data_IF_552150168120
#
_entry.id   IF_552150168120
#
_cell.length_a   1.000
_cell.length_b   1.000
_cell.length_c   1.000
_cell.angle_alpha   90.00
_cell.angle_beta   90.00
_cell.angle_gamma   90.00
#
_symmetry.space_group_name_H-M   'P 1'
#
loop_
_entity.id
_entity.type
_entity.pdbx_description
1 polymer ?
#
# COMPACT_ATOMS: atom_id res chain seq x y z
N UNK A 1 -7.78 21.44 -3.15
CA UNK A 1 -6.58 21.77 -3.84
C UNK A 1 -6.44 22.64 -2.22
N UNK A 2 -6.80 23.53 -1.43
CA UNK A 2 -6.73 24.21 -0.28
C UNK A 2 -6.54 23.54 0.58
N UNK A 3 -7.72 23.16 0.82
CA UNK A 3 -8.30 21.98 2.00
C UNK A 3 -6.95 21.23 2.43
N UNK A 4 -5.99 20.44 0.85
CA UNK A 4 -5.65 19.36 1.19
C UNK A 4 -4.39 20.50 1.80
N UNK A 5 -4.14 21.69 0.66
CA UNK A 5 -2.72 21.97 1.36
C UNK A 5 -2.95 22.56 2.70
N UNK A 6 -4.05 23.14 3.35
CA UNK A 6 -3.77 23.37 4.83
C UNK A 6 -3.83 22.35 5.66
N UNK A 7 -4.55 21.09 5.58
CA UNK A 7 -4.74 20.07 6.17
C UNK A 7 -2.95 19.26 6.16
N UNK A 8 -2.09 19.43 5.42
CA UNK A 8 -0.89 19.00 5.08
C UNK A 8 0.28 20.19 5.59
N UNK A 9 -0.04 21.36 5.62
CA UNK A 9 0.67 22.14 6.95
C UNK A 9 0.76 21.90 8.26
N UNK A 10 -0.88 21.56 8.74
CA UNK A 10 -1.22 21.52 10.01
C UNK A 10 -0.45 20.24 10.36
N UNK A 11 -0.32 18.84 9.54
CA UNK A 11 0.59 17.84 9.58
C UNK A 11 2.04 18.92 10.14
N UNK A 12 2.65 19.11 8.93
CA UNK A 12 3.95 19.67 9.12
C UNK A 12 4.28 20.46 10.60
N UNK A 13 3.18 20.84 10.59
CA UNK A 13 3.53 21.93 11.74
C UNK A 13 3.50 21.44 13.20
N UNK A 14 2.73 19.92 13.69
CA UNK A 14 2.86 18.75 14.29
C UNK A 14 4.18 17.89 13.71
N UNK A 15 4.83 18.02 13.56
CA UNK A 15 5.93 17.41 12.92
C UNK A 15 7.39 18.26 13.67
N UNK A 16 7.36 19.56 12.93
CA UNK A 16 7.85 20.58 13.78
C UNK A 16 7.98 21.09 15.19
N UNK A 17 6.55 20.89 15.67
CA UNK A 17 6.28 21.28 16.90
C UNK A 17 6.63 19.95 17.49
N UNK A 18 6.79 18.70 17.04
CA UNK A 18 7.59 17.70 18.07
C UNK A 18 8.95 17.90 18.13
N UNK A 19 9.74 18.03 17.52
CA UNK A 19 11.07 18.39 17.26
C UNK A 19 11.11 19.76 18.63
N UNK A 20 10.64 20.97 18.20
CA UNK A 20 10.89 22.18 18.99
C UNK A 20 10.64 22.21 20.44
N UNK A 21 9.49 21.44 20.95
CA UNK A 21 8.75 21.32 21.92
C UNK A 21 9.28 19.96 23.41
N UNK A 22 10.30 19.92 23.41
CA UNK A 22 10.96 18.14 23.55
C UNK A 22 10.33 17.39 25.00
N UNK A 23 9.99 18.72 25.85
CA UNK A 23 9.13 18.57 27.73
C UNK A 23 7.99 17.97 27.13
N UNK A 24 7.18 18.29 25.91
CA UNK A 24 5.86 17.42 25.83
C UNK A 24 5.85 16.39 24.69
N UNK A 25 6.17 16.36 23.95
CA UNK A 25 7.04 15.30 22.93
C UNK A 25 8.27 14.20 23.17
N UNK A 26 9.33 14.55 23.80
CA UNK A 26 9.72 14.10 23.90
C UNK A 26 11.41 14.12 22.77
N UNK A 27 11.17 14.95 21.50
CA UNK A 27 11.72 15.32 21.08
C UNK A 27 12.10 14.39 20.09
N UNK A 28 13.66 14.45 19.77
CA UNK A 28 14.07 13.26 18.56
C UNK A 28 14.17 11.89 19.32
N UNK A 29 14.02 11.51 20.59
CA UNK A 29 13.84 10.65 21.10
C UNK A 29 12.25 9.87 21.96
N UNK A 30 11.54 10.66 21.62
CA UNK A 30 10.15 10.33 21.65
C UNK A 30 9.98 10.05 22.72
N UNK A 31 8.18 10.00 23.28
CA UNK A 31 7.99 9.44 24.57
C UNK A 31 7.93 7.92 24.21
N UNK A 32 8.38 6.99 25.44
CA UNK A 32 8.08 5.64 25.76
C UNK A 32 7.34 5.83 27.01
N UNK A 33 6.27 4.63 26.49
CA UNK A 33 5.14 4.01 26.89
C UNK A 33 5.17 2.80 27.66
N UNK A 34 4.74 2.52 28.63
CA UNK A 34 4.90 0.92 29.11
C UNK A 34 3.28 0.88 29.55
N UNK A 35 3.18 -0.56 28.72
CA UNK A 35 1.75 -0.79 28.99
C UNK A 35 0.73 -2.04 30.15
N UNK A 36 2.23 -2.17 30.80
CA UNK A 36 2.24 -2.89 31.96
C UNK A 36 1.94 -2.00 33.24
N UNK A 37 2.10 -0.65 33.21
CA UNK A 37 1.94 0.14 34.37
C UNK A 37 0.76 1.05 34.67
N UNK A 38 0.49 0.09 35.88
CA UNK A 38 -0.82 0.38 36.54
C UNK A 38 -1.10 -0.82 37.15
N UNK A 39 -2.90 -0.73 37.78
CA UNK A 39 -3.33 -2.22 37.91
C UNK A 39 -3.98 -3.00 37.09
N UNK A 40 -3.94 -4.24 37.01
CA UNK A 40 -4.72 -4.64 35.79
C UNK A 40 -6.03 -4.54 35.60
N UNK A 41 -6.50 -3.80 34.64
CA UNK A 41 -7.58 -3.67 34.03
C UNK A 41 -8.25 -4.98 33.54
N UNK A 42 -9.46 -5.22 34.44
CA UNK A 42 -10.21 -6.38 34.50
C UNK A 42 -9.79 -7.87 34.39
N UNK A 43 -8.48 -7.63 35.69
CA UNK A 43 -7.81 -8.68 35.21
C UNK A 43 -6.40 -9.09 33.92
N UNK A 44 -6.09 -8.35 33.41
CA UNK A 44 -5.68 -8.31 32.06
C UNK A 44 -4.39 -7.43 32.28
N UNK A 45 -3.30 -7.96 32.77
CA UNK A 45 -1.68 -6.88 32.50
C UNK A 45 -1.35 -6.66 31.24
N UNK A 46 -1.62 -6.86 30.18
CA UNK A 46 -1.11 -6.42 28.76
C UNK A 46 -0.16 -6.88 28.44
N UNK A 47 0.61 -7.47 29.37
CA UNK A 47 2.46 -7.77 29.21
C UNK A 47 2.41 -8.98 28.30
N UNK A 48 1.18 -9.64 28.18
CA UNK A 48 1.61 -10.93 26.81
C UNK A 48 1.21 -9.60 25.15
N UNK A 49 2.23 -10.56 24.69
CA UNK A 49 1.81 -9.81 22.96
C UNK A 49 0.53 -10.08 22.70
N UNK A 50 0.43 -11.59 23.07
CA UNK A 50 -1.21 -12.26 22.24
C UNK A 50 -2.46 -11.20 23.08
N UNK A 51 -2.46 -10.77 24.05
CA UNK A 51 -3.62 -10.01 25.09
C UNK A 51 -3.66 -8.74 24.21
N UNK A 52 -2.26 -8.19 23.66
CA UNK A 52 -2.16 -6.71 22.92
C UNK A 52 -2.95 -7.11 21.65
N UNK A 53 -2.73 -8.04 20.82
CA UNK A 53 -2.75 -8.67 19.48
C UNK A 53 -4.40 -8.61 19.42
N UNK A 54 -5.06 -9.29 20.91
CA UNK A 54 -6.36 -9.36 20.94
C UNK A 54 -7.08 -7.74 20.78
N UNK A 55 -6.96 -7.09 21.56
CA UNK A 55 -7.04 -5.48 21.77
C UNK A 55 -7.16 -5.04 20.42
N UNK A 56 -6.46 -4.87 19.66
CA UNK A 56 -5.96 -4.31 18.68
C UNK A 56 -6.95 -4.94 17.58
N UNK A 57 -6.97 -6.24 17.36
CA UNK A 57 -7.90 -7.11 16.82
C UNK A 57 -9.52 -6.65 17.02
N UNK A 58 -9.70 -6.32 18.30
CA UNK A 58 -11.18 -6.16 18.34
C UNK A 58 -11.42 -4.60 18.22
N UNK A 59 -10.70 -3.81 18.20
CA UNK A 59 -10.80 -2.45 17.92
C UNK A 59 -10.77 -2.18 16.25
N UNK A 60 -9.98 -2.94 15.59
CA UNK A 60 -9.80 -3.14 14.26
C UNK A 60 -11.54 -3.20 13.94
N UNK A 61 -12.26 -4.64 13.94
CA UNK A 61 -12.95 -4.81 13.57
C UNK A 61 -14.23 -4.14 13.63
N UNK A 62 -14.07 -3.42 15.17
CA UNK A 62 -15.11 -2.62 15.65
C UNK A 62 -15.29 -1.48 14.41
N UNK A 63 -13.80 -0.55 14.30
CA UNK A 63 -13.98 0.48 13.99
C UNK A 63 -14.05 0.18 12.26
N UNK A 64 -13.72 -0.99 11.90
CA UNK A 64 -14.13 -1.76 10.43
C UNK A 64 -15.53 -1.65 9.90
N UNK A 65 -16.48 -2.15 11.08
CA UNK A 65 -17.90 -2.40 10.92
C UNK A 65 -18.43 -0.63 10.86
N UNK A 66 -17.63 -0.11 12.14
CA UNK A 66 -18.53 1.13 12.36
C UNK A 66 -18.18 2.34 11.45
N UNK A 67 -17.20 2.34 10.79
CA UNK A 67 -17.03 2.81 9.24
C UNK A 67 -17.72 2.08 8.01
N UNK A 68 -18.25 0.75 7.79
CA UNK A 68 -19.19 0.48 7.49
C UNK A 68 -20.85 0.49 7.49
N UNK A 69 -20.97 0.40 8.71
CA UNK A 69 -22.40 0.77 9.17
C UNK A 69 -22.66 2.40 8.52
N UNK A 70 -21.37 3.29 8.71
CA UNK A 70 -21.37 4.76 8.46
C UNK A 70 -21.57 4.85 6.77
N UNK A 71 -20.61 4.14 5.97
CA UNK A 71 -21.24 4.08 4.53
C UNK A 71 -22.63 4.10 4.06
N UNK A 72 -23.56 3.19 4.85
CA UNK A 72 -24.56 2.92 4.70
C UNK A 72 -26.02 4.14 5.09
N UNK A 73 -25.05 4.72 6.19
CA UNK A 73 -26.10 5.96 6.32
C UNK A 73 -26.63 7.24 5.19
N UNK A 74 -27.08 8.43 5.36
CA UNK A 74 -27.34 9.33 4.41
C UNK A 74 -26.28 10.35 4.54
N UNK A 75 -25.67 10.39 5.42
CA UNK A 75 -24.35 11.13 5.67
C UNK A 75 -23.22 10.47 4.58
N UNK A 76 -22.85 9.31 4.33
CA UNK A 76 -22.15 8.39 3.94
C UNK A 76 -22.26 9.03 2.27
N UNK A 77 -23.93 8.99 1.88
CA UNK A 77 -24.16 8.93 0.85
C UNK A 77 -24.13 10.26 0.44
N UNK A 78 -24.23 11.15 0.84
CA UNK A 78 -24.25 12.59 0.53
C UNK A 78 -22.95 13.17 0.34
N UNK A 79 -21.71 12.26 1.53
CA UNK A 79 -20.01 12.22 0.97
C UNK A 79 -19.61 12.06 0.03
N UNK A 80 -20.32 10.60 -0.76
CA UNK A 80 -20.25 10.38 -2.00
C UNK A 80 -20.55 10.95 -3.33
N UNK A 81 -21.84 11.79 -2.86
CA UNK A 81 -22.41 12.67 -3.73
C UNK A 81 -21.29 14.05 -4.08
N UNK A 82 -20.80 14.42 -2.99
CA UNK A 82 -19.95 15.40 -2.80
C UNK A 82 -18.50 15.26 -3.60
N UNK A 83 -18.08 13.89 -3.30
CA UNK A 83 -16.55 13.51 -4.03
C UNK A 83 -17.32 13.82 -5.83
N UNK A 84 -18.36 13.15 -5.89
CA UNK A 84 -18.77 13.14 -7.41
C UNK A 84 -18.68 14.20 -8.32
N UNK A 85 -19.82 15.34 -7.44
CA UNK A 85 -19.74 16.67 -8.12
C UNK A 85 -20.53 17.56 -6.68
N UNK A 86 -19.87 18.50 -6.88
CA UNK A 86 -19.74 19.10 -5.16
C UNK A 86 -21.09 20.18 -5.82
N UNK A 87 -21.32 20.89 -6.92
CA UNK A 87 -21.83 21.97 -7.27
C UNK A 87 -23.52 21.10 -7.71
N UNK A 88 -23.42 19.81 -7.79
CA UNK A 88 -24.84 19.08 -8.22
C UNK A 88 -25.36 19.23 -6.52
N UNK A 89 -24.28 19.26 -5.48
CA UNK A 89 -25.17 18.85 -4.21
C UNK A 89 -25.41 20.25 -3.85
N UNK A 90 -24.56 21.45 -3.89
CA UNK A 90 -24.98 22.60 -3.78
C UNK A 90 -26.75 22.82 -4.05
N UNK A 91 -26.69 22.76 -5.25
CA UNK A 91 -27.67 22.58 -6.25
C UNK A 91 -29.41 21.89 -5.29
N UNK A 92 -28.64 20.85 -4.41
CA UNK A 92 -30.27 20.21 -3.75
C UNK A 92 -29.99 20.51 -2.74
N UNK A 93 -29.57 21.58 -2.45
CA UNK A 93 -29.67 22.06 -0.70
C UNK A 93 -28.69 21.78 0.25
N UNK A 94 -27.92 21.37 -0.20
CA UNK A 94 -26.58 20.70 0.93
C UNK A 94 -25.55 21.31 0.90
N UNK A 95 -24.76 22.04 2.22
CA UNK A 95 -23.43 22.43 2.32
C UNK A 95 -22.49 21.52 2.20
N UNK A 96 -21.36 21.23 1.07
CA UNK A 96 -20.42 20.67 0.54
C UNK A 96 -19.11 21.04 2.00
N UNK A 97 -19.17 22.11 2.29
CA UNK A 97 -18.33 23.05 3.34
C UNK A 97 -18.09 21.65 4.44
N UNK A 98 -19.97 21.73 4.85
CA UNK A 98 -19.82 20.81 6.19
C UNK A 98 -19.89 19.39 6.14
N UNK A 99 -20.27 19.00 4.52
CA UNK A 99 -19.86 17.45 4.81
C UNK A 99 -18.19 17.29 5.07
N UNK A 100 -17.56 18.04 4.50
CA UNK A 100 -16.31 17.88 4.18
C UNK A 100 -15.48 17.78 5.85
N UNK A 101 -16.50 19.01 6.13
CA UNK A 101 -15.77 18.66 7.53
C UNK A 101 -16.19 17.83 8.59
N UNK A 102 -16.96 17.39 8.42
CA UNK A 102 -17.60 16.15 9.10
C UNK A 102 -16.99 14.94 8.91
N UNK A 103 -16.73 14.61 7.10
CA UNK A 103 -16.08 13.18 7.03
C UNK A 103 -14.22 13.76 7.86
N UNK A 104 -14.13 15.07 7.51
CA UNK A 104 -12.58 15.32 8.53
C UNK A 104 -12.47 15.06 9.38
N UNK A 105 -13.42 15.03 10.86
CA UNK A 105 -13.59 14.54 12.00
C UNK A 105 -13.85 13.50 11.85
N UNK A 106 -14.08 12.40 11.39
CA UNK A 106 -14.71 11.28 11.25
C UNK A 106 -13.06 10.56 11.20
N UNK A 107 -12.53 10.91 9.82
CA UNK A 107 -11.17 9.98 9.42
C UNK A 107 -10.28 10.34 10.02
N UNK A 108 -10.37 11.71 11.29
CA UNK A 108 -8.98 12.18 12.37
C UNK A 108 -9.54 11.42 13.68
N UNK A 109 -10.73 10.67 13.70
CA UNK A 109 -11.18 10.14 14.94
C UNK A 109 -10.59 8.45 14.64
N UNK A 110 -11.04 7.44 13.80
CA UNK A 110 -10.67 6.77 13.64
C UNK A 110 -9.04 6.23 12.91
N UNK A 111 -8.57 7.30 12.35
CA UNK A 111 -6.74 7.73 12.35
C UNK A 111 -6.43 7.87 14.16
N UNK A 112 -7.17 8.64 15.15
CA UNK A 112 -6.44 8.56 16.15
C UNK A 112 -6.22 6.93 17.06
N UNK A 113 -7.58 6.69 16.99
CA UNK A 113 -7.93 5.07 17.25
C UNK A 113 -6.49 4.48 16.87
N UNK A 114 -6.21 4.12 15.11
CA UNK A 114 -5.45 3.48 14.95
C UNK A 114 -3.54 4.05 15.91
N UNK A 115 -3.73 5.41 15.84
CA UNK A 115 -2.48 5.90 16.55
C UNK A 115 -2.35 5.28 17.90
N UNK A 116 -3.53 5.66 18.18
CA UNK A 116 -3.52 4.99 19.87
C UNK A 116 -2.88 3.50 20.13
N UNK A 117 -3.73 3.09 19.00
CA UNK A 117 -3.28 1.18 19.29
C UNK A 117 -1.35 0.81 18.46
N UNK A 118 -1.12 1.89 18.00
CA UNK A 118 0.37 1.71 17.51
C UNK A 118 1.25 2.56 18.71
N UNK A 119 0.84 3.36 19.38
CA UNK A 119 1.50 3.38 20.72
C UNK A 119 1.41 2.52 21.77
N UNK A 120 0.52 1.77 21.60
CA UNK A 120 0.12 0.51 22.81
C UNK A 120 1.47 -0.63 21.98
N UNK A 121 1.12 -0.58 20.96
CA UNK A 121 1.68 -1.87 19.71
C UNK A 121 3.59 -1.62 20.35
N UNK A 122 3.58 -0.83 19.67
CA UNK A 122 5.68 0.19 19.47
C UNK A 122 6.05 -0.15 21.05
N UNK A 123 5.05 0.82 22.10
CA UNK A 123 5.57 1.38 23.27
C UNK A 123 6.62 2.38 23.30
N UNK A 124 6.81 3.31 22.31
CA UNK A 124 7.34 3.94 21.81
C UNK A 124 6.74 5.07 20.85
N UNK A 125 6.60 6.35 20.85
CA UNK A 125 6.32 7.25 19.84
C UNK A 125 7.48 8.30 19.67
N UNK A 126 7.92 8.49 18.48
CA UNK A 126 8.69 9.35 18.31
C UNK A 126 8.12 10.46 17.45
N UNK A 127 8.93 11.34 16.63
CA UNK A 127 8.60 12.05 16.04
C UNK A 127 8.56 11.78 14.44
N UNK A 128 9.54 10.48 13.91
CA UNK A 128 8.72 9.80 12.76
C UNK A 128 7.31 9.25 12.81
N UNK A 129 6.56 9.05 13.70
CA UNK A 129 5.23 8.47 13.72
C UNK A 129 4.60 9.84 13.19
N UNK A 130 4.50 10.76 13.21
CA UNK A 130 3.81 12.22 12.76
C UNK A 130 4.51 12.15 11.77
N UNK A 131 5.48 11.88 10.96
CA UNK A 131 5.94 12.31 9.75
C UNK A 131 5.30 12.21 8.59
N UNK A 132 5.22 13.51 7.29
CA UNK A 132 4.70 13.34 6.52
C UNK A 132 5.14 11.64 5.65
N UNK A 133 6.71 11.07 5.32
CA UNK A 133 6.85 10.05 5.30
C UNK A 133 6.23 8.52 5.85
N UNK A 134 5.78 8.77 7.17
CA UNK A 134 4.87 7.68 7.47
C UNK A 134 3.38 8.30 6.90
N UNK A 135 2.80 9.05 6.98
CA UNK A 135 1.28 9.59 6.12
C UNK A 135 1.34 8.86 4.69
N UNK A 136 2.29 9.07 3.92
CA UNK A 136 2.55 8.47 2.59
C UNK A 136 2.74 7.53 2.54
N UNK A 137 3.37 6.59 3.52
CA UNK A 137 3.56 5.16 3.45
C UNK A 137 1.76 4.57 3.86
N UNK A 138 0.98 5.32 4.36
CA UNK A 138 -0.51 4.77 5.02
C UNK A 138 -1.08 4.97 3.80
N UNK A 139 -0.88 6.21 2.74
CA UNK A 139 -1.72 6.56 1.34
C UNK A 139 -1.44 5.38 0.66
N UNK A 140 0.15 5.06 0.42
CA UNK A 140 0.23 4.26 -0.37
C UNK A 140 -0.29 2.79 -0.36
N UNK A 141 -0.12 2.15 0.73
CA UNK A 141 -0.96 1.26 1.28
C UNK A 141 -2.16 1.56 0.86
N UNK A 142 -3.23 2.16 1.27
CA UNK A 142 -4.42 2.49 0.88
C UNK A 142 -4.92 2.56 -0.86
N UNK A 143 -3.72 3.32 -1.53
CA UNK A 143 -3.92 3.16 -2.88
C UNK A 143 -3.38 2.05 -3.63
N UNK A 144 -2.46 1.28 -3.14
CA UNK A 144 -2.22 -0.68 -3.61
C UNK A 144 -3.02 -1.13 -3.70
N UNK A 145 -4.00 -1.01 -2.55
CA UNK A 145 -5.00 -2.10 -2.08
C UNK A 145 -6.36 -1.39 -2.83
N UNK A 146 -6.77 -0.24 -3.06
CA UNK A 146 -7.94 0.03 -4.24
C UNK A 146 -8.52 0.92 -2.99
N UNK A 147 -8.47 2.08 -3.08
CA UNK A 147 -9.16 3.60 -2.64
C UNK A 147 -10.67 3.37 -3.14
N UNK A 148 -10.95 2.59 -3.96
CA UNK A 148 -12.68 2.79 -4.47
C UNK A 148 -13.45 1.24 -3.65
N UNK A 149 -12.49 0.22 -2.97
CA UNK A 149 -13.47 -0.62 -2.80
C UNK A 149 -13.24 -0.65 -1.04
N UNK A 150 -13.86 -0.93 -0.26
CA UNK A 150 -14.19 -0.87 1.34
C UNK A 150 -13.15 -1.80 1.93
N UNK A 151 -12.94 -3.13 1.22
CA UNK A 151 -11.84 -3.70 1.77
C UNK A 151 -10.35 -3.87 0.88
N UNK A 152 -10.49 -2.53 -0.22
CA UNK A 152 -9.64 -2.33 -0.62
C UNK A 152 -7.88 -2.22 0.16
N UNK A 153 -8.41 -1.21 1.21
CA UNK A 153 -7.13 -0.22 2.20
C UNK A 153 -6.49 -1.73 3.06
N UNK A 154 -7.86 -2.72 3.40
CA UNK A 154 -7.10 -3.64 4.18
C UNK A 154 -5.88 -4.35 3.56
N UNK A 155 -6.56 -5.33 2.26
CA UNK A 155 -5.51 -5.82 1.45
C UNK A 155 -4.75 -5.11 1.24
N UNK A 156 -4.53 -3.90 0.91
CA UNK A 156 -3.19 -2.71 0.32
C UNK A 156 -2.33 -2.94 1.92
N UNK A 157 -3.15 -2.42 3.45
CA UNK A 157 -2.15 -2.62 4.21
C UNK A 157 -1.60 -4.37 4.25
N UNK A 158 -2.26 -5.25 4.42
CA UNK A 158 -1.66 -6.23 4.38
C UNK A 158 -0.14 -6.67 3.60
N UNK A 159 -0.58 -6.06 2.29
CA UNK A 159 0.59 -6.55 1.29
C UNK A 159 1.61 -5.80 1.63
N UNK A 160 1.45 -4.01 1.81
CA UNK A 160 2.35 -2.94 2.38
C UNK A 160 3.30 -3.50 3.55
N UNK A 161 2.38 -4.28 4.94
CA UNK A 161 3.36 -4.63 5.90
C UNK A 161 4.65 -6.07 5.40
N UNK A 162 3.85 -7.04 3.89
CA UNK A 162 4.31 -8.23 3.99
C UNK A 162 5.80 -8.09 3.23
N UNK A 163 5.30 -6.37 2.09
CA UNK A 163 6.91 -6.04 1.48
C UNK A 163 7.22 -5.30 2.73
N UNK A 164 7.05 -5.03 3.64
CA UNK A 164 8.28 -4.11 4.94
C UNK A 164 8.55 -5.01 5.35
N UNK A 165 8.20 -6.24 6.00
CA UNK A 165 9.10 -7.37 6.42
C UNK A 165 10.00 -8.16 5.49
N UNK A 166 9.16 -8.60 4.44
CA UNK A 166 9.92 -9.39 3.54
C UNK A 166 10.94 -8.59 2.41
N UNK A 167 11.14 -7.61 2.10
CA UNK A 167 11.93 -6.66 1.42
C UNK A 167 13.19 -6.59 2.39
N UNK A 168 12.50 -6.17 3.62
CA UNK A 168 13.59 -5.53 4.56
C UNK A 168 14.40 -6.44 4.98
N UNK A 169 14.28 -7.28 4.94
CA UNK A 169 14.99 -8.50 5.32
C UNK A 169 16.34 -9.11 4.16
N UNK A 170 15.60 -9.16 2.94
CA UNK A 170 16.55 -9.17 1.55
C UNK A 170 17.09 -7.77 1.23
N UNK A 171 16.41 -6.93 0.95
CA UNK A 171 17.15 -5.77 0.67
C UNK A 171 17.08 -4.09 1.14
N UNK A 172 17.96 -3.20 1.47
CA UNK A 172 18.06 -1.96 2.11
C UNK A 172 17.64 -1.15 0.72
N UNK A 173 16.97 -1.85 -0.23
CA UNK A 173 16.32 -0.97 -1.13
C UNK A 173 14.71 -1.10 -1.02
N UNK A 174 14.07 -1.56 -0.24
CA UNK A 174 12.73 -1.92 -0.23
C UNK A 174 11.97 -0.80 -0.02
N UNK A 175 12.42 0.54 -0.01
CA UNK A 175 10.94 1.40 -0.33
C UNK A 175 11.20 1.61 -1.91
N UNK A 176 11.99 1.80 -2.59
CA UNK A 176 12.42 1.70 -4.28
C UNK A 176 11.46 0.56 -4.98
N UNK A 177 11.67 -0.56 -4.10
CA UNK A 177 11.10 -1.77 -4.69
C UNK A 177 9.24 -1.45 -4.39
N UNK A 178 9.02 -0.66 -3.29
CA UNK A 178 7.81 -0.70 -2.91
C UNK A 178 7.03 0.30 -4.22
N UNK A 179 7.92 1.70 -3.96
CA UNK A 179 7.64 2.67 -4.94
C UNK A 179 7.27 2.72 -6.62
N UNK A 180 8.59 1.26 -6.84
CA UNK A 180 8.02 0.93 -8.12
C UNK A 180 6.70 0.10 -8.46
N UNK A 181 6.70 -0.87 -7.49
CA UNK A 181 5.23 -1.76 -7.48
C UNK A 181 4.30 -0.86 -7.04
N UNK A 182 4.40 0.08 -6.80
CA UNK A 182 3.24 0.87 -6.55
C UNK A 182 3.19 2.01 -7.95
N UNK A 183 3.57 2.40 -8.82
CA UNK A 183 3.51 3.11 -10.11
C UNK A 183 2.73 1.96 -10.79
N UNK A 184 3.38 0.66 -10.93
CA UNK A 184 3.28 -0.26 -11.91
C UNK A 184 1.43 -0.39 -11.49
N UNK A 185 1.89 -0.89 -10.46
CA UNK A 185 0.07 -0.80 -9.90
C UNK A 185 -1.11 0.09 -10.17
N UNK A 186 -0.72 1.65 -10.31
CA UNK A 186 -1.07 2.80 -11.03
C UNK A 186 -1.69 2.53 -12.29
N UNK A 187 -0.41 2.30 -13.06
CA UNK A 187 -0.35 2.28 -14.09
C UNK A 187 -1.46 1.01 -14.52
N UNK A 188 -1.31 -0.22 -14.67
CA UNK A 188 -1.84 -1.12 -15.44
C UNK A 188 -3.16 -1.85 -14.74
N UNK A 189 -3.39 -1.31 -13.40
CA UNK A 189 -4.47 -1.75 -12.86
C UNK A 189 -5.07 -0.52 -11.35
N UNK A 190 -5.71 0.43 -12.45
CA UNK A 190 -6.19 1.76 -12.02
C UNK A 190 -7.76 1.78 -10.87
N UNK A 191 -7.87 0.41 -10.27
CA UNK A 191 -8.91 0.58 -9.44
C UNK A 191 -8.14 -0.85 -7.96
N UNK A 192 -6.58 -0.68 -8.01
CA UNK A 192 -6.35 -1.34 -6.91
C UNK A 192 -6.44 -3.18 -6.93
N UNK A 193 -5.88 -3.42 -6.36
CA UNK A 193 -5.63 -5.27 -5.91
C UNK A 193 -6.74 -5.59 -5.84
N UNK A 194 -8.10 -5.11 -5.05
CA UNK A 194 -9.50 -5.04 -4.71
C UNK A 194 -9.96 -5.47 -5.73
N UNK A 195 -9.69 -4.34 -6.76
CA UNK A 195 -10.44 -4.82 -8.26
C UNK A 195 -9.89 -5.62 -8.95
N UNK A 196 -9.29 -6.42 -9.15
CA UNK A 196 -8.67 -7.50 -10.12
C UNK A 196 -9.18 -8.69 -8.92
N UNK A 197 -9.18 -8.79 -7.53
CA UNK A 197 -9.98 -9.65 -6.57
C UNK A 197 -11.79 -9.85 -7.53
N UNK A 198 -12.03 -8.28 -7.45
CA UNK A 198 -13.81 -8.30 -7.91
C UNK A 198 -13.50 -8.85 -9.10
N UNK A 199 -13.09 -8.40 -10.47
CA UNK A 199 -12.91 -8.92 -12.12
C UNK A 199 -12.97 -10.14 -12.03
N UNK A 200 -12.13 -10.78 -10.92
CA UNK A 200 -11.83 -12.25 -10.92
C UNK A 200 -12.79 -13.18 -10.46
N UNK A 201 -13.41 -12.70 -9.57
CA UNK A 201 -15.13 -13.41 -8.80
C UNK A 201 -15.70 -14.36 -9.90
N UNK A 202 -16.20 -13.80 -10.81
CA UNK A 202 -17.57 -14.08 -12.07
C UNK A 202 -16.43 -15.44 -12.80
N UNK A 203 -15.47 -15.03 -12.89
CA UNK A 203 -14.27 -15.94 -13.91
C UNK A 203 -14.17 -17.19 -13.22
N UNK A 204 -13.87 -17.07 -12.17
CA UNK A 204 -13.64 -18.41 -11.20
C UNK A 204 -15.08 -18.83 -10.99
N UNK A 205 -16.25 -18.57 -11.03
CA UNK A 205 -17.60 -18.93 -10.42
C UNK A 205 -18.26 -19.53 -11.99
N UNK A 206 -17.78 -18.85 -12.99
CA UNK A 206 -17.91 -19.66 -14.31
C UNK A 206 -17.13 -21.07 -14.79
N UNK A 207 -16.12 -21.32 -14.10
CA UNK A 207 -15.22 -22.32 -14.04
C UNK A 207 -14.61 -22.10 -15.43
N UNK A 208 -14.52 -21.25 -16.16
CA UNK A 208 -13.72 -21.03 -17.35
C UNK A 208 -12.47 -20.54 -17.62
N UNK A 209 -12.06 -20.35 -16.18
CA UNK A 209 -10.58 -19.72 -15.53
C UNK A 209 -9.50 -21.16 -16.49
N UNK A 210 -9.85 -22.08 -16.58
CA UNK A 210 -8.69 -23.24 -17.00
C UNK A 210 -8.39 -23.01 -18.91
N UNK A 211 -9.13 -21.88 -19.35
CA UNK A 211 -8.89 -22.01 -20.67
C UNK A 211 -7.44 -21.02 -20.93
N UNK A 212 -7.93 -20.20 -19.83
CA UNK A 212 -6.71 -19.07 -20.16
C UNK A 212 -5.53 -19.83 -19.25
N UNK A 213 -5.65 -20.05 -18.53
CA UNK A 213 -4.46 -20.49 -17.06
C UNK A 213 -2.99 -20.99 -18.39
N UNK A 214 -3.15 -21.42 -19.53
CA UNK A 214 -1.94 -21.86 -20.23
C UNK A 214 -1.11 -20.11 -20.71
N UNK A 215 -1.75 -19.37 -21.16
CA UNK A 215 -1.80 -18.42 -21.54
C UNK A 215 -1.04 -17.23 -20.34
N UNK A 216 -2.18 -17.17 -19.42
CA UNK A 216 -1.62 -16.44 -18.14
C UNK A 216 -0.40 -17.15 -17.35
N UNK A 217 0.26 -18.52 -17.66
CA UNK A 217 1.58 -18.98 -17.30
C UNK A 217 2.42 -18.58 -18.49
N UNK A 218 2.15 -18.22 -19.73
CA UNK A 218 3.14 -17.84 -20.27
C UNK A 218 3.50 -16.22 -20.32
N UNK A 219 2.79 -15.54 -19.98
CA UNK A 219 2.90 -14.41 -19.82
C UNK A 219 3.71 -13.89 -18.31
N UNK A 220 2.88 -14.39 -17.26
CA UNK A 220 3.44 -14.48 -15.82
C UNK A 220 4.79 -14.70 -15.98
N UNK A 221 5.37 -16.24 -16.57
CA UNK A 221 6.95 -16.15 -17.11
C UNK A 221 7.92 -15.52 -17.47
N UNK A 222 7.00 -14.62 -19.22
CA UNK A 222 8.16 -13.17 -19.39
C UNK A 222 8.17 -12.19 -18.34
N UNK A 223 6.74 -11.47 -17.45
CA UNK A 223 6.86 -10.61 -16.59
C UNK A 223 7.76 -11.21 -15.26
N UNK A 224 8.07 -12.63 -14.86
CA UNK A 224 8.90 -12.79 -14.03
C UNK A 224 10.40 -12.95 -14.47
N UNK A 225 10.81 -13.00 -15.82
CA UNK A 225 11.96 -12.52 -16.55
C UNK A 225 12.37 -11.12 -16.21
N UNK A 226 11.68 -9.96 -16.41
CA UNK A 226 11.43 -8.70 -16.67
C UNK A 226 11.63 -8.19 -15.21
N UNK A 227 11.12 -8.62 -13.88
CA UNK A 227 11.13 -8.64 -12.83
C UNK A 227 12.25 -8.60 -12.44
N UNK A 228 12.74 -10.16 -12.93
CA UNK A 228 14.26 -10.49 -12.39
C UNK A 228 15.74 -9.03 -13.14
N UNK A 229 15.49 -9.05 -14.38
CA UNK A 229 15.55 -7.92 -15.02
C UNK A 229 16.32 -6.25 -14.13
N UNK A 230 15.12 -6.53 -13.64
CA UNK A 230 15.01 -5.15 -12.65
C UNK A 230 15.40 -4.77 -11.18
N UNK A 231 15.14 -6.57 -10.78
CA UNK A 231 15.86 -6.39 -8.99
C UNK A 231 17.46 -6.65 -9.37
N UNK A 232 17.63 -6.95 -10.61
CA UNK A 232 19.17 -7.07 -10.73
C UNK A 232 19.89 -5.87 -11.27
N UNK A 233 19.15 -5.21 -12.04
CA UNK A 233 19.43 -3.56 -12.32
C UNK A 233 19.59 -2.78 -10.35
N UNK A 234 18.51 -3.01 -9.95
CA UNK A 234 18.08 -1.82 -9.26
C UNK A 234 18.93 -2.70 -7.85
N UNK A 235 19.34 -3.82 -7.62
CA UNK A 235 20.23 -3.72 -6.29
C UNK A 235 21.67 -3.29 -7.04
N UNK A 236 22.22 -3.62 -7.90
CA UNK A 236 23.35 -2.75 -8.62
C UNK A 236 23.84 -1.92 -8.36
N UNK A 237 22.42 -0.81 -9.29
CA UNK A 237 22.54 0.64 -8.98
C UNK A 237 22.87 1.09 -7.62
N UNK A 238 21.57 0.00 -6.30
CA UNK A 238 21.70 0.63 -5.27
C UNK A 238 23.23 0.47 -4.69
N UNK A 239 24.18 -0.57 -4.70
CA UNK A 239 25.29 -1.55 -4.45
C UNK A 239 26.40 -0.05 -4.78
N UNK A 240 26.55 0.08 -5.96
CA UNK A 240 27.26 1.39 -6.63
C UNK A 240 27.05 2.51 -6.23
N UNK A 241 25.97 3.22 -5.95
CA UNK A 241 25.73 4.63 -5.80
C UNK A 241 25.73 4.48 -4.17
N UNK A 242 25.15 3.85 -2.89
CA UNK A 242 24.38 3.93 -1.47
C UNK A 242 25.51 3.19 -1.13
N UNK A 243 25.84 1.82 -1.04
CA UNK A 243 26.63 1.27 -0.60
C UNK A 243 28.58 1.33 -1.08
N UNK A 244 28.77 2.31 -1.19
CA UNK A 244 30.05 2.43 -2.04
C UNK A 244 31.12 2.12 -0.78
N UNK A 245 30.86 2.23 0.37
CA UNK A 245 31.50 2.12 1.57
C UNK A 245 32.34 1.16 2.13
N UNK A 246 30.71 -0.07 1.94
CA UNK A 246 31.16 -1.59 1.89
C UNK A 246 31.57 -2.39 1.07
N UNK A 247 32.22 -1.80 0.01
CA UNK A 247 32.99 -2.74 -1.43
C UNK A 247 32.15 -2.45 -2.56
N UNK A 248 32.15 -3.17 -3.53
CA UNK A 248 31.23 -3.26 -5.04
C UNK A 248 31.12 -5.10 -4.72
N UNK A 249 31.29 -6.02 -4.12
CA UNK A 249 31.21 -7.41 -3.83
C UNK A 249 29.90 -7.50 -4.01
N UNK A 250 29.12 -7.94 -4.05
CA UNK A 250 27.79 -8.62 -3.96
C UNK A 250 27.18 -10.01 -4.21
N UNK A 251 26.21 -10.55 -3.00
CA UNK A 251 26.01 -11.60 -3.35
C UNK A 251 24.44 -11.25 -3.88
N UNK A 252 23.94 -12.27 -4.87
CA UNK A 252 22.67 -11.87 -5.54
C UNK A 252 21.94 -13.46 -5.44
N UNK A 253 21.08 -13.70 -4.74
CA UNK A 253 20.47 -14.87 -4.77
C UNK A 253 21.70 -16.30 -4.83
N UNK A 254 22.85 -15.75 -4.03
CA UNK A 254 23.53 -17.00 -3.70
C UNK A 254 24.58 -16.79 -4.78
N UNK A 255 24.77 -15.86 -5.75
CA UNK A 255 25.59 -15.77 -6.56
C UNK A 255 26.35 -14.68 -6.33
N UNK A 256 27.68 -14.54 -6.31
CA UNK A 256 28.83 -13.22 -5.82
C UNK A 256 29.38 -13.16 -7.17
N UNK A 257 28.88 -11.38 -7.70
CA UNK A 257 29.46 -10.93 -8.36
C UNK A 257 29.57 -9.50 -7.72
N UNK A 258 30.81 -8.90 -8.60
CA UNK A 258 31.09 -7.27 -8.51
C UNK A 258 30.59 -6.51 -9.27
N UNK A 259 29.75 -5.43 -8.72
CA UNK A 259 28.72 -4.76 -8.98
C UNK A 259 29.58 -3.27 -9.68
N UNK A 260 30.88 -3.33 -9.60
CA UNK A 260 31.26 -2.25 -10.33
C UNK A 260 32.06 -2.32 -11.60
N UNK A 261 32.18 -3.71 -11.98
CA UNK A 261 32.75 -4.30 -13.32
C UNK A 261 31.36 -4.48 -14.42
N UNK A 262 31.83 -3.98 -15.46
CA UNK A 262 30.77 -3.69 -16.89
C UNK A 262 30.15 -4.97 -17.02
N UNK A 263 30.30 -6.09 -16.72
CA UNK A 263 29.49 -7.27 -17.34
C UNK A 263 28.38 -7.62 -16.80
N UNK A 264 28.47 -7.29 -15.31
CA UNK A 264 26.95 -7.59 -15.08
C UNK A 264 25.63 -6.90 -15.52
N UNK A 265 26.11 -5.20 -15.81
CA UNK A 265 25.49 -4.59 -16.19
C UNK A 265 24.86 -4.80 -17.58
N UNK A 266 25.80 -5.43 -18.30
CA UNK A 266 25.49 -6.34 -19.81
C UNK A 266 24.64 -7.29 -19.81
N UNK A 267 24.49 -8.31 -18.89
CA UNK A 267 23.90 -9.47 -18.60
C UNK A 267 22.86 -8.95 -18.00
N UNK A 268 22.05 -7.84 -17.51
CA UNK A 268 21.32 -7.32 -16.95
C UNK A 268 20.34 -6.45 -18.42
N UNK A 269 20.96 -5.90 -18.91
CA UNK A 269 20.54 -4.72 -20.29
C UNK A 269 20.02 -6.32 -21.38
N UNK A 270 21.00 -7.41 -21.75
CA UNK A 270 20.39 -8.48 -21.95
C UNK A 270 18.83 -8.99 -21.69
N UNK A 271 19.18 -9.24 -20.32
CA UNK A 271 17.62 -9.80 -19.44
C UNK A 271 16.54 -9.20 -19.76
N UNK A 272 16.61 -7.42 -20.17
CA UNK A 272 15.65 -6.70 -20.24
C UNK A 272 15.10 -7.04 -21.74
N UNK A 273 15.74 -6.56 -22.68
CA UNK A 273 15.84 -7.26 -24.01
C UNK A 273 15.46 -8.35 -24.06
N UNK A 274 15.81 -9.73 -23.99
CA UNK A 274 14.72 -10.75 -24.30
C UNK A 274 13.50 -11.03 -23.21
N UNK A 275 13.29 -10.55 -22.33
CA UNK A 275 12.07 -10.14 -21.28
C UNK A 275 11.28 -9.33 -22.51
N UNK A 276 11.51 -7.98 -22.27
CA UNK A 276 10.60 -7.45 -23.36
C UNK A 276 10.39 -8.14 -24.62
N UNK A 277 11.04 -8.59 -25.13
CA UNK A 277 10.86 -9.10 -26.46
C UNK A 277 9.37 -10.07 -26.52
N UNK A 278 9.89 -11.30 -24.96
CA UNK A 278 8.94 -12.24 -24.51
C UNK A 278 7.50 -11.84 -24.02
N UNK A 279 7.69 -10.63 -23.47
CA UNK A 279 6.71 -10.25 -23.05
C UNK A 279 5.57 -9.52 -23.82
N UNK A 280 6.06 -8.77 -25.05
CA UNK A 280 5.68 -8.05 -26.08
C UNK A 280 4.96 -9.58 -26.91
N UNK A 281 5.29 -10.58 -27.17
CA UNK A 281 4.97 -12.17 -27.68
C UNK A 281 3.68 -12.68 -27.10
N UNK A 282 4.06 -12.56 -25.73
CA UNK A 282 2.93 -13.17 -24.85
C UNK A 282 1.38 -12.27 -24.77
N UNK A 283 2.07 -10.78 -24.60
CA UNK A 283 0.70 -9.94 -24.78
C UNK A 283 0.06 -10.36 -25.62
N UNK A 284 0.81 -9.76 -26.85
CA UNK A 284 -0.01 -10.40 -28.77
C UNK A 284 -0.93 -12.08 -28.18
N UNK A 285 -0.54 -12.70 -27.64
CA UNK A 285 -1.70 -13.90 -28.05
C UNK A 285 -2.46 -13.91 -27.27
N UNK A 286 -2.13 -13.04 -25.92
CA UNK A 286 -3.52 -13.02 -24.72
C UNK A 286 -4.07 -12.23 -25.27
N UNK A 287 -3.84 -10.95 -26.24
CA UNK A 287 -4.99 -10.03 -26.82
C UNK A 287 -5.76 -10.75 -27.57
N UNK A 288 -4.90 -11.66 -28.90
CA UNK A 288 -5.86 -12.41 -30.00
C UNK A 288 -6.83 -13.45 -29.66
N UNK A 289 -6.48 -14.17 -28.14
CA UNK A 289 -7.22 -15.09 -27.33
C UNK A 289 -8.85 -14.44 -26.78
N UNK A 290 -8.70 -13.70 -25.76
CA UNK A 290 -9.73 -12.32 -25.39
C UNK A 290 -10.29 -12.01 -26.82
N UNK A 291 -10.13 -11.45 -27.75
CA UNK A 291 -11.05 -11.15 -28.87
C UNK A 291 -11.18 -12.79 -29.35
N UNK A 292 -11.13 -13.45 -29.26
CA UNK A 292 -11.65 -15.12 -29.93
C UNK A 292 -12.67 -15.51 -29.05
N UNK A 293 -12.62 -15.48 -27.99
CA UNK A 293 -13.89 -15.37 -26.42
C UNK A 293 -14.74 -14.16 -26.83
N UNK A 294 -14.25 -13.70 -26.95
CA UNK A 294 -15.24 -12.32 -27.01
C UNK A 294 -16.33 -12.16 -28.20
N UNK A 295 -15.81 -12.71 -29.33
CA UNK A 295 -16.18 -13.27 -30.51
C UNK A 295 -17.25 -13.85 -30.34
N UNK A 296 -16.92 -14.71 -29.67
CA UNK A 296 -18.01 -16.70 -29.91
C UNK A 296 -18.54 -16.10 -29.01
N UNK A 297 -18.74 -15.50 -27.82
CA UNK A 297 -19.77 -15.37 -26.98
C UNK A 297 -20.78 -13.92 -26.89
N UNK A 298 -20.59 -13.34 -27.79
CA UNK A 298 -21.08 -12.25 -28.65
C UNK A 298 -22.46 -12.50 -29.80
N UNK A 299 -22.29 -13.76 -30.02
CA UNK A 299 -23.03 -14.33 -31.65
C UNK A 299 -24.21 -14.55 -30.67
N UNK A 300 -24.79 -14.40 -28.97
CA UNK A 300 -25.69 -15.28 -28.48
C UNK A 300 -26.59 -13.91 -27.87
N UNK A 301 -26.72 -12.42 -28.48
CA UNK A 301 -27.32 -11.47 -27.60
C UNK A 301 -28.56 -10.90 -28.76
#
# INVERSE_FOLDING_TARGET
TTFAMITMGIGEMVFASSLMFPDFFGGEGGISTNRVVGEPFLGITYGHGRQVYYLIAAWCLLSMVAMYAWTHTPLGRIANAVRDNPERVEFIGYNTQRVRYLVLILSAFFAGIAGALSAINFEIVSAENVSAVRSGGVLLAAFIGGAGVFFGPVIGAIVFTLFAVALSDLTKAWLLYLGLFFVMMVMFVPGGIASLLMMQMPLVAKKQFGRMLPYYGRAAVAGAVLLAALILTVEMVYKVQVDSANGTEMSLVGINFDAGTFAPWIVAAALWALGYAAWRWAAGQVRAQLDAIQTQTGGHA
#
